data_IF_096719492526
#
_entry.id   IF_096719492526
#
_cell.length_a   1.000
_cell.length_b   1.000
_cell.length_c   1.000
_cell.angle_alpha   90.00
_cell.angle_beta   90.00
_cell.angle_gamma   90.00
#
_symmetry.space_group_name_H-M   'P 1'
#
loop_
_entity.id
_entity.type
_entity.pdbx_description
1 polymer ?
#
# COMPACT_ATOMS: atom_id res chain seq x y z
N UNK A 1 -22.81 2.77 -3.36
CA UNK A 1 -21.49 2.54 -2.75
C UNK A 1 -21.82 3.82 -1.42
N UNK A 2 -21.21 3.30 -0.30
CA UNK A 2 -21.14 4.91 0.81
C UNK A 2 -19.79 5.32 0.24
N UNK A 3 -20.04 6.81 0.35
CA UNK A 3 -18.60 7.35 0.14
C UNK A 3 -18.36 8.45 1.64
N UNK A 4 -17.35 8.29 1.82
CA UNK A 4 -16.84 8.89 3.34
C UNK A 4 -16.08 9.82 3.27
N UNK A 5 -14.66 9.83 3.41
CA UNK A 5 -13.40 11.11 3.45
C UNK A 5 -13.02 10.85 2.00
N UNK A 6 -12.51 9.59 2.21
CA UNK A 6 -11.21 9.56 0.85
C UNK A 6 -11.57 9.55 -0.41
N UNK A 7 -13.08 8.54 -0.20
CA UNK A 7 -13.82 8.67 -2.04
C UNK A 7 -15.20 9.59 -2.03
N UNK A 8 -14.78 10.70 -1.84
CA UNK A 8 -15.95 11.72 -2.03
C UNK A 8 -15.70 12.08 -3.25
N UNK A 9 -17.16 13.34 -3.62
CA UNK A 9 -17.27 13.71 -4.96
C UNK A 9 -16.82 14.99 -5.53
N UNK A 10 -15.96 15.26 -4.13
CA UNK A 10 -15.06 16.20 -4.23
C UNK A 10 -14.05 16.57 -5.30
N UNK A 11 -13.83 16.25 -5.91
CA UNK A 11 -12.56 15.91 -7.30
C UNK A 11 -12.00 17.70 -6.76
N UNK A 12 -10.83 17.68 -6.38
CA UNK A 12 -9.83 18.40 -6.08
C UNK A 12 -8.73 19.06 -6.90
N UNK A 13 -9.09 18.83 -8.46
CA UNK A 13 -8.93 18.61 -10.12
C UNK A 13 -7.89 19.94 -10.01
N UNK A 14 -8.79 21.02 -10.07
CA UNK A 14 -7.94 22.70 -9.90
C UNK A 14 -8.06 23.16 -8.43
N UNK A 15 -7.00 24.04 -8.81
CA UNK A 15 -7.40 25.29 -7.42
C UNK A 15 -8.70 26.08 -7.08
N UNK A 16 -9.40 25.76 -7.76
CA UNK A 16 -10.62 26.92 -7.80
C UNK A 16 -11.60 25.59 -7.04
N UNK A 17 -11.77 24.14 -7.91
CA UNK A 17 -12.59 23.17 -7.20
C UNK A 17 -12.10 23.03 -5.65
N UNK A 18 -10.95 22.70 -5.36
CA UNK A 18 -10.08 22.97 -4.08
C UNK A 18 -10.67 23.73 -3.24
N UNK A 19 -10.58 25.39 -3.83
CA UNK A 19 -11.26 26.23 -2.51
C UNK A 19 -12.40 26.64 -2.22
N UNK A 20 -13.30 25.75 -3.55
CA UNK A 20 -14.72 25.85 -3.11
C UNK A 20 -15.48 24.59 -2.42
N UNK A 21 -14.15 23.86 -1.88
CA UNK A 21 -14.80 22.46 -1.04
C UNK A 21 -13.74 22.73 0.19
N UNK A 22 -12.40 23.19 0.04
CA UNK A 22 -11.63 23.29 1.35
C UNK A 22 -11.04 24.94 1.99
N UNK A 23 -11.50 25.64 1.34
CA UNK A 23 -11.02 27.05 1.24
C UNK A 23 -9.45 27.00 0.96
N UNK A 24 -8.97 27.88 1.18
CA UNK A 24 -7.69 28.12 1.38
C UNK A 24 -6.28 27.13 1.72
N UNK A 25 -5.18 27.20 1.12
CA UNK A 25 -4.58 26.07 1.61
C UNK A 25 -3.69 26.15 3.18
N UNK A 26 -4.39 25.36 4.01
CA UNK A 26 -4.23 25.10 5.48
C UNK A 26 -2.64 25.81 6.07
N UNK A 27 -1.79 25.51 5.09
CA UNK A 27 -0.77 26.45 5.86
C UNK A 27 -0.16 27.68 5.92
N UNK A 28 -1.46 28.53 5.07
CA UNK A 28 -1.82 29.90 4.80
C UNK A 28 -2.43 30.18 6.15
N UNK A 29 -3.60 29.42 6.96
CA UNK A 29 -4.45 29.38 7.51
C UNK A 29 -4.02 29.38 9.14
N UNK A 30 -3.61 28.39 9.35
CA UNK A 30 -3.08 26.88 10.58
C UNK A 30 -1.77 28.43 11.00
N UNK A 31 -1.86 28.86 12.45
CA UNK A 31 -0.48 29.29 12.81
C UNK A 31 -0.16 28.94 14.17
N UNK A 32 -0.86 27.96 14.51
CA UNK A 32 -0.75 26.83 15.44
C UNK A 32 -0.59 25.43 15.34
N UNK A 33 0.50 24.98 15.13
CA UNK A 33 0.45 23.22 14.98
C UNK A 33 0.51 22.62 15.91
N UNK A 34 1.04 23.58 17.28
CA UNK A 34 0.83 22.49 18.71
C UNK A 34 -0.40 22.07 18.87
N UNK A 35 -1.50 22.84 18.76
CA UNK A 35 -3.17 22.58 18.57
C UNK A 35 -3.31 21.33 17.74
N UNK A 36 -3.09 21.60 16.77
CA UNK A 36 -3.12 20.43 15.58
C UNK A 36 -2.45 19.43 15.80
N UNK A 37 -1.50 19.33 16.47
CA UNK A 37 -0.69 17.79 17.17
C UNK A 37 -1.28 17.54 18.21
N UNK A 38 -1.44 17.87 19.01
CA UNK A 38 -2.23 17.36 20.55
C UNK A 38 -3.85 16.64 19.58
N UNK A 39 -4.50 17.40 18.88
CA UNK A 39 -5.63 17.25 18.19
C UNK A 39 -5.14 15.48 17.51
N UNK A 40 -4.07 15.80 16.24
CA UNK A 40 -3.85 14.25 15.58
C UNK A 40 -3.48 13.01 16.75
N UNK A 41 -2.59 13.71 18.25
CA UNK A 41 -2.65 12.45 19.26
C UNK A 41 -3.72 11.77 19.63
N UNK A 42 -4.61 12.30 19.76
CA UNK A 42 -6.61 11.69 19.87
C UNK A 42 -6.90 11.41 18.64
N UNK A 43 -6.51 12.07 17.58
CA UNK A 43 -7.08 11.01 16.22
C UNK A 43 -6.78 9.77 16.54
N UNK A 44 -5.10 9.51 16.33
CA UNK A 44 -4.66 8.69 16.65
C UNK A 44 -4.40 7.87 15.12
N UNK A 45 -3.92 8.36 14.55
CA UNK A 45 -4.22 8.47 12.85
C UNK A 45 -2.35 7.44 12.59
N UNK A 46 -2.29 6.11 12.16
CA UNK A 46 -1.44 5.46 11.88
C UNK A 46 -0.82 5.38 10.45
N UNK A 47 0.39 5.44 9.52
CA UNK A 47 0.45 5.12 8.58
C UNK A 47 0.18 4.16 8.07
N UNK A 48 -0.09 4.20 6.84
CA UNK A 48 -0.48 3.17 6.03
C UNK A 48 0.13 2.05 5.35
N UNK A 49 1.68 2.25 5.81
CA UNK A 49 2.88 1.51 5.29
C UNK A 49 2.61 -0.32 6.01
N UNK A 50 4.01 -0.87 5.99
CA UNK A 50 4.09 -1.96 6.62
C UNK A 50 5.04 -1.63 8.35
N UNK A 51 5.16 -0.79 8.83
CA UNK A 51 5.57 -0.75 9.96
C UNK A 51 4.75 0.54 10.92
N UNK A 52 2.95 0.72 10.28
CA UNK A 52 2.60 1.51 10.98
C UNK A 52 2.47 2.28 12.38
N UNK A 53 3.47 3.16 12.22
CA UNK A 53 3.39 4.27 12.75
C UNK A 53 3.04 5.44 13.29
N UNK A 54 2.76 5.36 14.57
CA UNK A 54 1.37 6.56 14.74
C UNK A 54 2.19 8.12 14.13
N UNK A 55 1.38 9.08 13.25
CA UNK A 55 1.56 10.32 12.33
C UNK A 55 1.77 11.08 13.42
N UNK A 56 1.37 10.95 14.51
CA UNK A 56 1.66 12.12 15.70
C UNK A 56 3.43 11.63 15.89
N UNK A 57 4.07 10.67 15.90
CA UNK A 57 5.09 10.34 16.81
C UNK A 57 6.00 11.08 15.69
N UNK A 58 5.57 10.84 14.35
CA UNK A 58 6.51 11.27 13.16
C UNK A 58 6.68 12.93 13.22
N UNK A 59 5.44 13.37 13.18
CA UNK A 59 5.21 14.87 13.47
C UNK A 59 5.90 15.81 14.62
N UNK A 60 5.77 14.70 15.74
CA UNK A 60 5.84 15.56 16.47
C UNK A 60 8.17 15.25 17.08
N UNK A 61 8.66 14.55 16.48
CA UNK A 61 9.91 14.43 15.96
C UNK A 61 10.85 15.35 15.88
N UNK A 62 11.81 15.47 16.35
CA UNK A 62 12.85 16.85 16.13
C UNK A 62 13.94 15.72 15.73
N UNK A 63 13.69 15.47 14.32
CA UNK A 63 14.63 14.79 13.45
C UNK A 63 15.80 15.83 12.66
N UNK A 64 16.89 15.98 12.31
CA UNK A 64 16.97 16.70 11.22
C UNK A 64 17.41 16.27 10.29
N UNK A 65 16.16 15.94 9.78
CA UNK A 65 15.88 15.32 8.98
C UNK A 65 15.97 16.34 7.44
N UNK A 66 16.31 15.75 6.06
CA UNK A 66 16.58 17.18 5.23
C UNK A 66 15.40 17.32 4.11
N UNK A 67 14.44 16.24 4.06
CA UNK A 67 13.80 16.11 3.32
C UNK A 67 12.43 14.86 3.43
N UNK A 68 10.78 15.52 3.03
CA UNK A 68 9.54 14.36 2.97
C UNK A 68 9.52 14.50 2.21
N UNK A 69 9.62 12.87 1.81
CA UNK A 69 9.47 12.06 0.64
C UNK A 69 7.68 11.52 1.05
N UNK A 70 6.85 11.82 -0.27
CA UNK A 70 5.38 11.44 -0.02
C UNK A 70 5.67 9.97 -1.04
N UNK A 71 5.26 8.81 -0.54
CA UNK A 71 5.02 7.14 -1.51
C UNK A 71 4.03 7.45 -2.21
N UNK A 72 4.06 7.42 -3.55
CA UNK A 72 2.70 7.16 -4.16
C UNK A 72 3.02 6.25 -5.25
N UNK A 73 4.06 5.45 -5.16
CA UNK A 73 4.67 4.61 -5.59
C UNK A 73 4.09 3.31 -5.31
N UNK A 74 2.99 3.12 -5.71
CA UNK A 74 2.78 1.48 -5.00
C UNK A 74 3.11 0.59 -5.27
N UNK A 75 4.18 -0.25 -4.87
CA UNK A 75 5.09 -1.40 -5.10
C UNK A 75 4.44 -2.66 -5.59
N UNK A 76 3.09 -2.90 -5.05
CA UNK A 76 2.05 -3.88 -5.34
C UNK A 76 0.98 -3.18 -6.41
N UNK A 77 1.45 -4.21 -7.33
CA UNK A 77 0.04 -4.03 -8.65
C UNK A 77 -1.05 -3.92 -8.03
N UNK A 78 -1.13 -5.02 -7.47
CA UNK A 78 -2.54 -5.29 -6.74
C UNK A 78 -3.36 -4.26 -6.03
N UNK A 79 -2.55 -3.43 -5.70
CA UNK A 79 -3.24 -1.64 -5.35
C UNK A 79 -2.99 -0.97 -5.84
N UNK A 80 -3.76 0.01 -6.40
CA UNK A 80 -3.91 1.32 -7.13
C UNK A 80 -4.81 2.85 -6.58
N UNK A 81 -5.00 2.53 -5.66
CA UNK A 81 -5.66 3.93 -4.78
C UNK A 81 -4.75 5.03 -4.61
N UNK A 82 -3.35 4.48 -5.53
CA UNK A 82 -2.50 6.20 -5.65
C UNK A 82 -2.51 6.98 -6.59
N UNK A 83 -2.98 6.51 -7.76
CA UNK A 83 -2.99 6.74 -8.95
C UNK A 83 -4.65 6.96 -8.66
N UNK A 84 -5.31 6.30 -8.17
CA UNK A 84 -6.93 7.38 -7.79
C UNK A 84 -6.55 8.80 -7.00
N UNK A 85 -5.92 8.54 -6.21
CA UNK A 85 -5.74 10.08 -5.42
C UNK A 85 -5.06 11.30 -6.20
N UNK A 86 -4.04 10.67 -7.24
CA UNK A 86 -3.08 11.59 -7.83
C UNK A 86 -4.08 12.21 -8.65
N UNK A 87 -5.22 11.33 -9.36
CA UNK A 87 -5.72 11.84 -10.46
C UNK A 87 -7.19 12.56 -10.40
N UNK A 88 -7.55 12.98 -8.41
CA UNK A 88 -8.43 13.38 -8.45
C UNK A 88 -8.54 14.00 -6.74
N UNK A 89 -7.57 14.14 -6.58
CA UNK A 89 -7.33 14.94 -5.19
C UNK A 89 -5.82 15.57 -5.31
N UNK A 90 -5.52 15.92 -6.27
CA UNK A 90 -3.79 17.10 -6.71
C UNK A 90 -3.30 17.73 -5.39
N UNK A 91 -4.39 19.02 -5.61
CA UNK A 91 -4.51 19.86 -4.54
C UNK A 91 -4.31 19.68 -2.89
N UNK A 92 -5.13 18.67 -2.77
CA UNK A 92 -4.96 17.95 -1.27
C UNK A 92 -3.58 17.30 -0.86
N UNK A 93 -3.23 16.84 -1.79
CA UNK A 93 -1.85 16.19 -1.77
C UNK A 93 -0.85 16.89 -1.58
N UNK A 94 -1.22 18.27 -2.49
CA UNK A 94 0.34 19.24 -2.45
C UNK A 94 -0.05 20.25 -0.87
N UNK A 95 -1.83 20.35 -0.36
CA UNK A 95 -1.55 21.10 0.79
C UNK A 95 -1.34 20.12 2.28
N UNK A 96 -1.59 19.01 1.62
CA UNK A 96 -1.02 18.29 3.20
C UNK A 96 0.48 17.89 3.54
N UNK A 97 0.92 18.11 1.92
CA UNK A 97 2.59 17.91 1.91
C UNK A 97 2.92 18.45 2.37
N UNK A 98 2.55 19.76 1.92
CA UNK A 98 3.24 21.38 2.90
C UNK A 98 3.01 21.26 4.16
N UNK A 99 1.85 21.20 4.57
CA UNK A 99 1.63 21.53 6.12
C UNK A 99 2.48 20.70 6.51
N UNK A 100 2.43 19.42 6.47
CA UNK A 100 3.59 18.22 6.86
C UNK A 100 4.50 18.89 7.25
N UNK A 101 5.53 19.28 5.89
CA UNK A 101 6.87 19.84 5.89
C UNK A 101 7.02 21.07 6.38
N UNK A 102 5.99 22.01 6.86
CA UNK A 102 5.71 23.16 7.61
C UNK A 102 6.12 23.07 9.37
N UNK A 103 5.28 21.89 9.72
CA UNK A 103 5.42 21.09 11.21
C UNK A 103 6.89 20.54 11.27
N UNK A 104 7.42 20.42 10.30
CA UNK A 104 8.52 19.43 10.34
C UNK A 104 9.87 20.18 10.17
N UNK A 105 9.33 21.45 9.73
CA UNK A 105 11.07 22.42 9.39
C UNK A 105 11.42 21.95 8.26
N UNK A 106 10.33 21.09 6.95
CA UNK A 106 11.19 20.71 5.83
C UNK A 106 11.06 21.60 4.78
N UNK A 107 12.18 22.11 3.60
CA UNK A 107 12.25 22.67 2.80
C UNK A 107 12.08 21.86 1.20
N UNK A 108 12.21 20.79 1.62
CA UNK A 108 12.04 19.66 0.49
C UNK A 108 11.42 18.59 0.44
N UNK A 109 9.89 18.54 -0.66
CA UNK A 109 9.37 17.58 -0.46
C UNK A 109 9.35 16.78 -1.68
N UNK A 110 9.99 15.25 -1.73
CA UNK A 110 10.11 14.41 -3.04
C UNK A 110 8.54 13.48 -3.32
N UNK A 111 7.97 13.70 -4.37
CA UNK A 111 6.90 12.94 -4.61
C UNK A 111 7.54 11.89 -5.19
N UNK A 112 7.43 10.69 -4.84
CA UNK A 112 7.67 9.27 -5.92
C UNK A 112 6.35 8.94 -6.69
N UNK A 113 6.25 8.73 -7.85
CA UNK A 113 4.83 8.38 -8.16
C UNK A 113 5.91 6.81 -9.66
N UNK A 114 4.50 6.31 -10.03
CA UNK A 114 4.92 5.24 -11.13
C UNK A 114 4.58 5.59 -12.69
N UNK A 115 6.07 5.55 -13.20
CA UNK A 115 5.96 6.38 -14.77
C UNK A 115 4.72 5.89 -15.26
N UNK A 116 3.46 5.47 -15.02
CA UNK A 116 2.17 5.02 -15.94
C UNK A 116 1.25 5.84 -15.06
N UNK A 117 1.71 6.90 -14.40
CA UNK A 117 0.59 7.49 -13.70
C UNK A 117 0.64 9.30 -14.63
N UNK A 118 -0.44 9.67 -14.75
CA UNK A 118 -0.58 11.21 -14.99
C UNK A 118 -0.01 12.11 -14.41
N UNK A 119 1.72 11.96 -14.76
CA UNK A 119 2.20 13.04 -13.65
C UNK A 119 1.68 14.78 -13.90
N UNK A 120 1.31 15.14 -15.15
CA UNK A 120 1.00 16.04 -15.51
C UNK A 120 -0.36 17.20 -14.46
N UNK A 121 -0.70 15.85 -14.16
CA UNK A 121 -1.96 16.76 -12.93
C UNK A 121 -1.19 17.31 -11.70
N UNK A 122 -0.26 16.48 -11.41
CA UNK A 122 0.37 17.12 -10.09
C UNK A 122 1.21 17.98 -10.38
N UNK A 123 1.74 18.45 -11.69
CA UNK A 123 3.00 19.18 -12.31
C UNK A 123 1.86 20.68 -12.36
N UNK A 124 0.95 20.43 -12.70
CA UNK A 124 -0.55 21.97 -13.38
C UNK A 124 -0.71 22.15 -11.50
N UNK A 125 -0.90 21.63 -11.07
CA UNK A 125 -1.39 21.68 -9.41
C UNK A 125 -0.09 22.01 -8.88
N UNK A 126 0.82 22.14 -8.91
CA UNK A 126 1.84 23.10 -8.09
C UNK A 126 1.99 23.88 -8.99
N UNK A 127 1.92 24.50 -10.02
CA UNK A 127 1.78 25.53 -10.77
C UNK A 127 0.52 26.76 -10.75
N UNK A 128 -0.42 26.00 -10.20
CA UNK A 128 -1.48 26.63 -9.98
C UNK A 128 -1.54 27.26 -8.21
N UNK A 129 -0.91 26.66 -7.52
CA UNK A 129 -0.87 26.78 -6.37
C UNK A 129 0.54 28.47 -5.95
N UNK A 130 1.54 27.75 -6.98
CA UNK A 130 2.51 28.47 -6.85
C UNK A 130 2.08 29.96 -7.79
N UNK A 131 1.15 30.06 -8.44
CA UNK A 131 0.62 31.27 -8.83
C UNK A 131 0.03 31.74 -7.75
N UNK A 132 -0.96 31.21 -7.48
CA UNK A 132 -1.59 31.63 -6.21
C UNK A 132 -0.69 31.63 -5.05
N UNK A 133 -0.08 31.00 -4.84
CA UNK A 133 0.48 31.25 -2.82
C UNK A 133 2.31 31.34 -2.87
N UNK A 134 3.02 31.61 -3.82
CA UNK A 134 4.48 31.27 -3.93
C UNK A 134 4.87 30.02 -3.03
N UNK A 135 4.63 29.30 -3.18
CA UNK A 135 5.01 28.04 -2.37
C UNK A 135 6.78 27.98 -2.51
N UNK A 136 7.24 28.01 -4.40
CA UNK A 136 8.68 28.26 -4.20
C UNK A 136 9.67 29.11 -3.39
N UNK A 137 9.08 30.33 -2.93
CA UNK A 137 10.01 30.52 -1.97
C UNK A 137 10.28 29.86 -0.78
N UNK A 138 9.70 29.05 -0.56
CA UNK A 138 10.08 28.50 0.67
C UNK A 138 9.65 26.59 0.37
N UNK A 139 9.31 26.26 -0.51
CA UNK A 139 9.42 24.89 -0.47
C UNK A 139 10.06 24.28 -1.78
N UNK A 140 10.33 23.35 -1.85
CA UNK A 140 10.86 22.92 -3.29
C UNK A 140 9.93 21.30 -3.57
N UNK A 141 9.33 21.07 -4.64
CA UNK A 141 8.62 20.27 -4.71
C UNK A 141 8.92 18.97 -6.03
N UNK A 142 9.51 17.99 -6.05
CA UNK A 142 10.35 17.43 -6.78
C UNK A 142 9.41 16.36 -7.48
N UNK A 143 8.85 15.95 -8.65
CA UNK A 143 8.30 14.72 -8.59
C UNK A 143 9.56 13.43 -9.54
N UNK A 144 9.53 12.46 -8.94
CA UNK A 144 10.26 11.11 -9.84
C UNK A 144 9.57 10.19 -10.02
N UNK A 145 9.99 9.47 -10.64
CA UNK A 145 9.15 7.72 -11.38
C UNK A 145 10.49 7.17 -11.42
N UNK A 146 10.36 5.73 -12.05
CA UNK A 146 11.19 4.76 -12.12
C UNK A 146 11.84 5.13 -13.74
N UNK A 147 11.67 6.43 -14.19
CA UNK A 147 12.64 6.21 -15.30
C UNK A 147 13.71 7.60 -15.39
N UNK A 148 13.62 8.44 -14.01
CA UNK A 148 14.11 9.60 -13.94
C UNK A 148 15.27 9.40 -12.59
N UNK A 149 14.76 8.15 -11.70
CA UNK A 149 15.55 7.45 -10.27
C UNK A 149 15.39 6.28 -10.20
N UNK A 150 16.48 5.69 -9.54
CA UNK A 150 16.48 4.45 -8.98
C UNK A 150 15.31 4.58 -7.77
N UNK A 151 14.17 4.14 -7.94
CA UNK A 151 13.20 4.59 -6.60
C UNK A 151 13.70 3.26 -5.39
N UNK A 152 14.20 2.57 -5.75
CA UNK A 152 14.65 1.26 -5.22
C UNK A 152 15.30 1.54 -3.62
N UNK A 153 16.41 2.46 -4.46
CA UNK A 153 17.40 2.96 -3.72
C UNK A 153 17.52 3.87 -2.69
N UNK A 154 16.16 5.09 -3.68
CA UNK A 154 15.80 6.14 -3.23
C UNK A 154 15.55 5.98 -1.56
N UNK A 155 14.96 4.87 -1.35
CA UNK A 155 13.86 4.44 0.36
C UNK A 155 14.79 4.36 1.10
N UNK A 156 16.67 3.73 0.83
CA UNK A 156 17.66 3.84 1.44
C UNK A 156 18.58 5.13 1.73
N UNK A 157 18.10 6.21 1.69
CA UNK A 157 18.72 6.85 1.97
C UNK A 157 18.34 7.57 3.59
N UNK A 158 19.54 7.79 4.16
CA UNK A 158 19.19 8.23 5.71
C UNK A 158 18.87 9.65 5.69
N UNK A 159 18.38 10.02 6.70
CA UNK A 159 17.74 11.61 6.85
C UNK A 159 16.70 11.72 5.99
N UNK A 160 15.90 10.95 5.63
CA UNK A 160 14.26 11.34 4.95
C UNK A 160 13.22 10.91 5.79
N UNK A 161 12.45 11.92 6.02
CA UNK A 161 10.57 11.24 6.17
C UNK A 161 10.22 10.39 5.35
N UNK A 162 9.57 9.47 5.77
CA UNK A 162 8.75 8.88 4.14
C UNK A 162 7.56 8.27 5.04
N UNK A 163 6.59 9.25 4.20
CA UNK A 163 5.31 8.73 4.56
C UNK A 163 4.43 8.54 2.90
N UNK A 164 3.46 7.27 3.17
CA UNK A 164 2.47 6.72 2.04
C UNK A 164 1.42 8.35 1.61
N UNK A 165 0.97 7.80 0.16
CA UNK A 165 0.26 8.74 -0.12
C UNK A 165 -0.77 8.78 0.95
N UNK A 166 -1.55 7.62 1.23
CA UNK A 166 -2.94 7.85 1.62
C UNK A 166 -2.93 8.17 3.40
N UNK A 167 -1.67 8.20 4.15
CA UNK A 167 -1.23 8.75 5.32
C UNK A 167 -1.37 9.93 5.22
N UNK A 168 -0.69 10.95 4.07
CA UNK A 168 -1.00 12.27 3.91
C UNK A 168 -2.25 12.62 3.22
N UNK A 169 -3.40 12.07 2.64
CA UNK A 169 -4.40 13.03 2.34
C UNK A 169 -5.24 12.54 3.74
N UNK A 170 -5.20 11.62 4.25
CA UNK A 170 -6.14 11.46 5.53
C UNK A 170 -5.78 12.65 6.60
N UNK A 171 -4.42 13.26 6.80
CA UNK A 171 -4.08 14.29 7.33
C UNK A 171 -4.89 15.94 6.75
N UNK A 172 -4.44 15.78 5.90
CA UNK A 172 -5.42 16.48 4.98
C UNK A 172 -6.90 16.77 5.30
N UNK A 173 -7.20 15.35 5.31
CA UNK A 173 -9.01 15.85 5.52
C UNK A 173 -9.10 15.88 6.76
N UNK A 174 -8.47 15.57 8.13
CA UNK A 174 -8.20 15.63 9.47
C UNK A 174 -8.24 16.47 9.75
N UNK A 175 -6.84 17.60 9.25
CA UNK A 175 -6.82 18.98 9.23
C UNK A 175 -7.96 19.86 8.88
N UNK A 176 -8.26 19.91 7.72
CA UNK A 176 -9.48 20.68 7.32
C UNK A 176 -11.08 20.23 8.31
N UNK A 177 -11.27 19.16 8.66
CA UNK A 177 -12.36 18.69 9.11
C UNK A 177 -12.24 18.83 10.69
N UNK A 178 -10.90 19.13 11.30
CA UNK A 178 -11.01 18.93 13.04
C UNK A 178 -11.13 17.62 13.74
N UNK A 179 -10.98 17.56 14.63
CA UNK A 179 -10.81 16.33 15.31
C UNK A 179 -12.47 15.82 15.55
N UNK A 180 -13.37 16.60 15.87
CA UNK A 180 -14.99 16.00 16.37
C UNK A 180 -15.22 15.49 15.22
N UNK A 181 -15.38 16.32 13.86
CA UNK A 181 -15.81 15.71 12.67
C UNK A 181 -15.06 14.73 12.59
N UNK A 182 -13.75 14.70 12.08
CA UNK A 182 -13.18 13.50 11.77
C UNK A 182 -13.54 11.66 12.66
N UNK A 183 -13.12 11.90 13.86
CA UNK A 183 -13.65 11.35 14.93
C UNK A 183 -15.30 10.58 14.60
N UNK A 184 -16.45 10.83 13.90
CA UNK A 184 -17.28 10.35 13.70
C UNK A 184 -17.11 9.17 12.68
N UNK A 185 -16.10 9.18 11.76
CA UNK A 185 -15.46 8.19 11.56
C UNK A 185 -14.51 6.95 11.77
N UNK A 186 -14.76 5.72 11.60
CA UNK A 186 -13.91 4.57 12.43
C UNK A 186 -14.81 4.42 13.62
N UNK A 187 -13.74 3.53 14.31
CA UNK A 187 -13.53 3.27 16.21
C UNK A 187 -13.24 3.48 16.83
N UNK A 188 -13.26 3.43 18.16
CA UNK A 188 -12.52 4.12 19.39
C UNK A 188 -11.08 4.09 19.18
N UNK A 189 -10.17 2.60 18.38
CA UNK A 189 -8.72 2.57 18.51
C UNK A 189 -8.32 3.06 17.14
N UNK A 190 -9.01 3.28 16.34
CA UNK A 190 -8.78 3.40 15.02
C UNK A 190 -9.83 4.26 14.27
N UNK A 191 -9.48 5.96 14.60
CA UNK A 191 -10.43 7.00 13.75
C UNK A 191 -10.20 7.18 12.05
N UNK A 192 -11.27 7.68 11.07
CA UNK A 192 -11.06 7.94 10.07
C UNK A 192 -11.94 6.70 9.36
N UNK A 193 -11.42 6.41 8.02
CA UNK A 193 -11.41 5.56 6.86
C UNK A 193 -9.79 4.89 6.40
N UNK A 194 -10.33 4.36 5.26
CA UNK A 194 -9.15 3.55 4.48
C UNK A 194 -9.92 2.95 3.08
N UNK A 195 -9.03 3.18 2.23
CA UNK A 195 -9.40 2.95 0.79
C UNK A 195 -8.39 1.83 0.05
N UNK A 196 -9.29 0.89 0.11
CA UNK A 196 -9.37 -0.21 -0.35
C UNK A 196 -9.37 -1.23 -1.97
N UNK A 197 -8.25 -1.42 -2.25
CA UNK A 197 -7.87 -1.93 -3.66
C UNK A 197 -8.26 -3.41 -3.53
N UNK A 198 -9.34 -3.56 -4.47
CA UNK A 198 -9.85 -5.01 -4.77
C UNK A 198 -9.67 -5.60 -5.95
N UNK A 199 -8.72 -7.05 -5.97
CA UNK A 199 -8.39 -7.28 -7.12
C UNK A 199 -8.55 -8.97 -6.78
N UNK A 200 -7.98 -10.09 -8.11
CA UNK A 200 -8.25 -11.14 -7.95
C UNK A 200 -9.45 -11.47 -8.69
N UNK A 201 -9.66 -12.74 -8.31
CA UNK A 201 -11.08 -13.35 -8.87
C UNK A 201 -12.48 -13.50 -8.28
N UNK A 202 -12.60 -11.80 -8.35
CA UNK A 202 -14.00 -11.12 -8.24
C UNK A 202 -14.45 -10.17 -8.90
N UNK A 203 -15.87 -10.24 -9.26
CA UNK A 203 -16.66 -9.43 -10.04
C UNK A 203 -16.34 -7.82 -9.97
N UNK A 204 -15.90 -7.62 -8.96
CA UNK A 204 -15.68 -5.99 -8.56
C UNK A 204 -14.28 -5.81 -8.40
N UNK A 205 -13.52 -5.88 -9.19
CA UNK A 205 -12.15 -5.19 -9.28
C UNK A 205 -12.04 -3.86 -8.98
N UNK A 206 -12.66 -2.86 -8.22
CA UNK A 206 -12.57 -1.25 -7.63
C UNK A 206 -11.91 -0.92 -6.51
N UNK A 207 -11.81 0.19 -6.53
CA UNK A 207 -11.69 0.86 -5.00
C UNK A 207 -13.16 0.99 -4.33
N UNK A 208 -12.94 0.90 -3.22
CA UNK A 208 -13.68 1.50 -1.82
C UNK A 208 -13.30 1.66 -0.52
N UNK A 209 -14.55 2.55 -0.05
CA UNK A 209 -13.97 3.51 1.10
C UNK A 209 -14.78 2.32 2.76
N UNK A 210 -13.80 2.25 3.33
CA UNK A 210 -14.67 1.52 4.56
C UNK A 210 -13.95 2.59 5.74
N UNK A 211 -14.97 2.51 6.96
CA UNK A 211 -14.50 2.59 8.32
C UNK A 211 -13.63 1.72 8.83
N UNK A 212 -12.85 2.23 9.62
CA UNK A 212 -12.30 1.73 10.70
C UNK A 212 -13.40 1.12 11.27
N UNK A 213 -13.36 -0.46 12.24
CA UNK A 213 -14.15 -1.44 12.77
C UNK A 213 -15.59 -1.62 11.59
N UNK A 214 -15.25 -1.32 10.41
CA UNK A 214 -15.75 -2.36 9.13
C UNK A 214 -16.01 -4.20 9.40
N UNK A 215 -17.05 -4.39 9.29
CA UNK A 215 -17.11 -6.15 9.58
C UNK A 215 -16.35 -6.21 8.38
N UNK A 216 -15.51 -7.41 8.27
CA UNK A 216 -15.05 -8.51 6.83
C UNK A 216 -16.18 -8.69 6.17
N UNK A 217 -17.19 -9.30 6.53
CA UNK A 217 -18.46 -9.74 5.78
C UNK A 217 -18.96 -8.07 5.22
N UNK A 218 -18.90 -7.33 5.85
CA UNK A 218 -19.15 -5.75 4.68
C UNK A 218 -18.33 -5.64 3.67
N UNK A 219 -16.80 -5.75 4.08
CA UNK A 219 -15.96 -5.87 3.15
C UNK A 219 -16.32 -6.46 2.01
N UNK A 220 -16.42 -8.58 2.06
CA UNK A 220 -16.59 -9.10 1.03
C UNK A 220 -17.75 -8.51 0.30
N UNK A 221 -18.93 -8.32 1.03
CA UNK A 221 -20.51 -8.66 0.15
C UNK A 221 -19.85 -7.11 -0.56
N UNK A 222 -19.01 -5.88 -0.34
CA UNK A 222 -18.68 -4.97 -1.40
C UNK A 222 -17.92 -5.20 -2.60
N UNK A 223 -16.97 -6.70 -2.41
CA UNK A 223 -16.24 -7.34 -3.76
C UNK A 223 -17.27 -7.86 -4.85
N UNK A 224 -18.61 -8.05 -4.42
CA UNK A 224 -19.59 -8.86 -5.03
C UNK A 224 -19.30 -10.02 -5.39
N UNK A 225 -18.00 -10.83 -3.98
CA UNK A 225 -18.21 -12.71 -4.46
C UNK A 225 -20.00 -13.34 -3.76
N UNK A 226 -20.24 -12.82 -3.32
CA UNK A 226 -21.71 -13.64 -2.86
C UNK A 226 -22.58 -13.54 -3.78
N UNK A 227 -22.22 -13.12 -4.97
CA UNK A 227 -23.31 -13.32 -6.04
C UNK A 227 -22.25 -13.85 -7.31
N UNK A 228 -21.20 -14.15 -6.64
CA UNK A 228 -20.19 -14.77 -7.61
C UNK A 228 -20.16 -16.79 -7.42
N UNK A 229 -20.50 -17.65 -7.98
CA UNK A 229 -20.50 -19.10 -7.81
C UNK A 229 -19.20 -19.38 -7.64
N UNK A 230 -18.06 -18.98 -7.64
CA UNK A 230 -16.58 -19.61 -7.54
C UNK A 230 -16.49 -19.38 -6.34
N UNK A 231 -15.70 -19.99 -5.72
CA UNK A 231 -15.10 -20.69 -4.48
C UNK A 231 -13.74 -19.97 -4.41
N UNK A 232 -13.83 -19.05 -3.17
CA UNK A 232 -12.68 -18.56 -2.72
C UNK A 232 -11.45 -19.66 -2.01
N UNK A 233 -10.19 -19.75 -2.57
CA UNK A 233 -8.89 -20.25 -2.28
C UNK A 233 -8.76 -19.87 -0.84
N UNK A 234 -8.10 -19.15 -1.15
CA UNK A 234 -7.74 -18.11 -0.38
C UNK A 234 -7.41 -16.62 -0.38
N UNK A 235 -7.35 -15.14 0.37
CA UNK A 235 -7.70 -14.12 0.03
C UNK A 235 -5.86 -13.50 0.96
N UNK A 236 -5.29 -12.38 0.61
CA UNK A 236 -4.11 -11.97 0.29
C UNK A 236 -5.21 -10.72 1.09
N UNK A 237 -4.94 -10.30 2.83
CA UNK A 237 -5.36 -8.82 3.16
C UNK A 237 -4.73 -7.52 2.75
N UNK A 238 -3.72 -7.84 2.51
CA UNK A 238 -2.31 -6.54 2.30
C UNK A 238 -1.07 -6.69 0.85
N UNK A 239 -2.35 -6.75 -0.30
CA UNK A 239 -1.90 -7.71 -1.19
C UNK A 239 -0.90 -8.85 -0.97
N UNK A 240 0.41 -8.95 -1.24
CA UNK A 240 1.28 -9.78 -0.85
C UNK A 240 2.75 -9.63 -0.02
N UNK A 241 2.13 -8.65 0.69
CA UNK A 241 2.99 -8.16 1.67
C UNK A 241 2.52 -9.19 3.36
N UNK A 242 1.44 -9.78 2.94
CA UNK A 242 1.04 -10.71 4.37
C UNK A 242 0.51 -12.01 3.49
N UNK A 243 0.23 -13.13 4.76
CA UNK A 243 0.29 -14.10 4.55
C UNK A 243 -1.17 -14.10 3.75
N UNK A 244 -1.25 -15.83 2.96
CA UNK A 244 -2.70 -15.98 2.52
C UNK A 244 -3.82 -16.47 4.06
N UNK A 245 -4.84 -15.99 3.74
CA UNK A 245 -5.82 -16.20 4.84
C UNK A 245 -6.94 -17.01 3.93
N UNK A 246 -7.89 -17.57 4.94
CA UNK A 246 -9.30 -18.52 4.49
C UNK A 246 -10.39 -17.52 4.90
N UNK A 247 -11.44 -17.35 4.23
CA UNK A 247 -12.80 -16.63 4.43
C UNK A 247 -13.15 -16.87 5.79
N UNK A 248 -13.21 -18.46 6.21
CA UNK A 248 -13.56 -18.13 7.68
C UNK A 248 -12.90 -17.45 8.69
N UNK A 249 -11.84 -17.68 8.39
CA UNK A 249 -10.67 -16.81 9.21
C UNK A 249 -10.99 -15.50 9.65
N UNK A 250 -11.62 -15.21 8.20
CA UNK A 250 -11.65 -13.30 8.45
C UNK A 250 -12.75 -12.99 9.16
N UNK A 251 -14.16 -14.02 8.57
CA UNK A 251 -15.46 -13.79 8.54
C UNK A 251 -16.09 -13.25 10.42
N UNK A 252 -15.19 -13.27 11.49
CA UNK A 252 -15.08 -12.35 12.44
C UNK A 252 -14.37 -11.53 12.96
N UNK A 253 -13.95 -11.27 11.94
CA UNK A 253 -12.75 -10.19 12.34
C UNK A 253 -13.66 -8.88 11.54
N UNK A 254 -12.76 -7.72 11.94
CA UNK A 254 -12.94 -6.25 11.46
C UNK A 254 -11.95 -5.52 11.34
N UNK A 255 -12.47 -4.23 10.12
CA UNK A 255 -11.31 -3.33 9.80
C UNK A 255 -10.35 -2.48 11.14
N UNK A 256 -9.32 -3.22 11.28
CA UNK A 256 -8.44 -2.66 12.51
C UNK A 256 -7.34 -2.95 12.28
N UNK A 257 -5.96 -1.83 12.74
CA UNK A 257 -4.25 -2.27 12.37
C UNK A 257 -3.95 -3.56 13.48
N UNK A 258 -5.19 -3.98 14.31
CA UNK A 258 -5.03 -4.85 14.82
C UNK A 258 -5.32 -6.62 15.03
N UNK A 259 -6.43 -6.57 14.25
CA UNK A 259 -7.16 -8.17 13.52
C UNK A 259 -7.10 -8.22 12.26
N UNK A 260 -7.12 -7.72 11.32
CA UNK A 260 -6.82 -6.99 10.34
C UNK A 260 -5.54 -6.09 9.14
N UNK A 261 -4.65 -6.32 9.06
CA UNK A 261 -3.67 -5.87 8.57
C UNK A 261 -3.27 -5.33 7.04
N UNK A 262 -4.52 -4.30 6.84
CA UNK A 262 -4.63 -4.06 5.35
C UNK A 262 -3.38 -3.27 5.03
N UNK A 263 -2.74 -2.63 5.89
CA UNK A 263 -1.45 -1.70 5.36
C UNK A 263 -1.86 -0.78 4.33
N UNK A 264 -0.94 -1.26 3.36
CA UNK A 264 -1.03 -0.73 2.04
C UNK A 264 -2.71 -0.85 0.87
N UNK A 265 -3.94 -1.51 1.96
CA UNK A 265 -4.82 -1.47 1.04
C UNK A 265 -5.48 -2.23 -0.03
N UNK A 266 -4.81 -3.48 -0.13
CA UNK A 266 -4.83 -4.42 -1.07
C UNK A 266 -5.87 -5.64 -0.66
N UNK A 267 -6.97 -6.25 -1.33
CA UNK A 267 -7.54 -7.56 -1.19
C UNK A 267 -7.01 -7.58 -2.53
N UNK A 268 -6.57 -9.24 -2.53
CA UNK A 268 -6.65 -10.28 -3.64
C UNK A 268 -6.87 -11.61 -2.96
N UNK A 269 -8.55 -11.74 -3.96
CA UNK A 269 -9.25 -13.01 -4.05
C UNK A 269 -8.42 -13.61 -4.91
N UNK A 270 -7.84 -15.38 -4.58
CA UNK A 270 -7.97 -16.29 -5.23
C UNK A 270 -9.11 -17.76 -5.54
N UNK A 271 -9.15 -17.44 -6.39
CA UNK A 271 -10.46 -18.83 -6.62
C UNK A 271 -10.02 -20.33 -6.79
N UNK A 272 -10.43 -21.20 -6.04
CA UNK A 272 -10.33 -22.37 -5.97
C UNK A 272 -9.41 -23.20 -7.32
N UNK A 273 -9.70 -22.73 -8.32
CA UNK A 273 -9.40 -23.54 -9.12
C UNK A 273 -8.26 -23.16 -9.90
N UNK A 274 -7.63 -21.88 -8.99
CA UNK A 274 -6.20 -21.11 -9.59
C UNK A 274 -4.93 -22.14 -8.98
N UNK A 275 -3.99 -22.49 -9.81
CA UNK A 275 -3.05 -22.96 -9.53
C UNK A 275 -2.36 -22.23 -8.64
N UNK A 276 -1.52 -22.46 -7.06
CA UNK A 276 -0.92 -21.82 -6.33
C UNK A 276 0.27 -21.93 -6.66
N UNK A 277 1.27 -23.13 -7.12
CA UNK A 277 2.43 -22.43 -7.46
C UNK A 277 2.69 -21.65 -8.28
N UNK A 278 1.29 -21.41 -9.33
CA UNK A 278 1.64 -19.98 -10.43
C UNK A 278 1.36 -18.72 -9.75
N UNK A 279 0.48 -18.80 -8.74
CA UNK A 279 0.99 -17.69 -7.69
C UNK A 279 1.56 -17.43 -6.98
N UNK A 280 2.52 -18.44 -6.60
CA UNK A 280 3.53 -17.89 -5.55
C UNK A 280 4.27 -17.48 -6.54
N UNK A 281 5.13 -17.91 -7.81
CA UNK A 281 5.74 -17.31 -8.82
C UNK A 281 5.48 -16.03 -9.14
N UNK A 282 4.41 -15.40 -9.26
CA UNK A 282 4.00 -14.06 -9.32
C UNK A 282 4.46 -13.56 -8.15
N UNK A 283 4.44 -14.02 -7.49
CA UNK A 283 4.63 -13.17 -5.69
C UNK A 283 6.60 -13.22 -5.85
N UNK A 284 6.85 -14.41 -5.85
CA UNK A 284 8.14 -14.12 -6.56
C UNK A 284 9.17 -13.34 -7.19
N UNK A 285 8.15 -13.20 -8.70
CA UNK A 285 8.40 -11.78 -9.55
C UNK A 285 7.71 -10.60 -9.15
N UNK A 286 7.28 -10.47 -8.38
CA UNK A 286 6.50 -9.09 -7.87
C UNK A 286 8.03 -8.68 -6.53
N UNK A 287 8.20 -10.30 -6.34
CA UNK A 287 9.38 -9.21 -5.17
C UNK A 287 11.04 -9.05 -5.76
N UNK A 288 11.03 -9.67 -6.82
CA UNK A 288 12.35 -9.11 -8.00
C UNK A 288 12.01 -7.66 -8.59
N UNK A 289 10.63 -7.04 -8.52
CA UNK A 289 10.49 -6.18 -8.95
C UNK A 289 10.75 -5.03 -8.11
N UNK A 290 10.68 -5.55 -6.75
CA UNK A 290 10.46 -4.25 -5.97
C UNK A 290 12.25 -4.44 -4.94
N UNK A 291 12.62 -4.97 -5.26
CA UNK A 291 14.04 -5.51 -4.66
C UNK A 291 14.67 -4.33 -5.01
N UNK A 292 15.71 -4.35 -4.16
CA UNK A 292 16.61 -2.72 -3.82
C UNK A 292 18.26 -2.87 -4.23
N UNK A 293 18.48 -4.86 -4.53
CA UNK A 293 18.90 -5.35 -4.35
C UNK A 293 20.95 -5.08 -3.52
N UNK A 294 20.16 -4.53 -2.81
CA UNK A 294 21.48 -4.51 -1.86
C UNK A 294 21.91 -5.76 -0.89
N UNK A 295 20.53 -6.61 -0.71
CA UNK A 295 20.67 -7.47 0.76
C UNK A 295 21.39 -8.95 -0.62
N UNK A 296 22.13 -9.41 -0.12
CA UNK A 296 22.68 -11.01 -0.90
C UNK A 296 21.48 -11.49 -0.52
N UNK A 297 21.02 -11.85 0.47
CA UNK A 297 19.60 -12.51 0.54
C UNK A 297 18.60 -12.55 -1.08
N UNK A 298 18.13 -11.35 -0.69
CA UNK A 298 17.16 -10.68 -1.51
C UNK A 298 17.64 -10.92 -3.26
N UNK A 299 18.88 -10.57 -3.02
CA UNK A 299 19.06 -10.22 -4.51
C UNK A 299 19.39 -11.65 -5.33
N UNK A 300 20.00 -12.66 -4.59
CA UNK A 300 20.23 -14.43 -5.49
C UNK A 300 19.05 -15.02 -5.16
N UNK A 301 18.44 -14.54 -3.79
CA UNK A 301 17.34 -15.33 -2.92
C UNK A 301 16.38 -16.21 -4.33
N UNK A 302 15.71 -14.69 -4.71
CA UNK A 302 14.60 -14.99 -5.42
C UNK A 302 14.98 -15.04 -6.59
N UNK A 303 16.03 -14.93 -6.83
CA UNK A 303 16.66 -15.81 -8.84
C UNK A 303 16.22 -17.66 -8.78
N UNK A 304 17.10 -17.94 -7.11
CA UNK A 304 16.71 -19.30 -7.06
C UNK A 304 15.56 -19.92 -6.82
N UNK A 305 14.71 -19.10 -5.97
CA UNK A 305 13.07 -19.54 -6.06
C UNK A 305 12.65 -19.27 -7.39
N UNK A 306 12.88 -18.67 -8.24
CA UNK A 306 11.86 -18.80 -9.22
C UNK A 306 12.65 -19.75 -10.20
N UNK A 307 14.05 -20.40 -10.49
CA UNK A 307 14.65 -21.01 -10.86
C UNK A 307 13.97 -22.78 -10.37
N UNK A 308 13.77 -23.16 -8.85
CA UNK A 308 13.57 -24.39 -8.44
C UNK A 308 11.94 -24.27 -8.89
N UNK A 309 11.25 -23.23 -8.45
CA UNK A 309 9.76 -22.97 -8.86
C UNK A 309 9.59 -23.47 -10.24
N UNK A 310 10.22 -22.88 -11.14
CA UNK A 310 9.88 -23.18 -12.14
C UNK A 310 9.93 -24.45 -12.98
N UNK A 311 11.08 -24.98 -12.42
CA UNK A 311 11.61 -26.72 -12.45
C UNK A 311 10.15 -27.45 -12.38
N UNK A 312 9.55 -27.05 -11.20
CA UNK A 312 8.10 -27.76 -10.38
C UNK A 312 7.02 -27.96 -11.56
N UNK A 313 6.88 -26.52 -11.49
CA UNK A 313 5.71 -26.22 -12.98
C UNK A 313 6.28 -26.63 -14.21
N UNK A 314 7.45 -26.91 -14.75
CA UNK A 314 7.53 -27.47 -15.91
C UNK A 314 7.87 -29.61 -15.75
N UNK A 315 7.11 -30.25 -14.59
CA UNK A 315 7.27 -31.11 -14.35
C UNK A 315 8.85 -31.55 -14.60
N UNK A 316 9.72 -30.59 -14.29
CA UNK A 316 11.77 -31.36 -15.15
C UNK A 316 12.01 -31.44 -13.40
N UNK A 317 11.57 -31.22 -12.42
CA UNK A 317 12.36 -31.32 -10.79
C UNK A 317 12.75 -32.73 -10.75
N UNK A 318 13.24 -32.89 -9.67
CA UNK A 318 14.15 -33.17 -8.88
C UNK A 318 13.53 -33.40 -7.30
N UNK A 319 13.64 -34.54 -6.65
CA UNK A 319 13.12 -34.54 -4.98
C UNK A 319 13.95 -33.55 -4.84
N UNK A 320 14.87 -32.98 -4.55
CA UNK A 320 15.75 -32.17 -4.00
C UNK A 320 15.18 -30.22 -4.45
N UNK A 321 14.21 -30.07 -5.26
CA UNK A 321 14.22 -28.79 -5.77
C UNK A 321 13.02 -28.39 -5.00
N UNK A 322 12.09 -29.11 -4.44
CA UNK A 322 11.39 -28.76 -3.28
C UNK A 322 11.64 -27.99 -2.22
N UNK A 323 12.93 -28.88 -1.57
CA UNK A 323 13.49 -28.61 -0.59
C UNK A 323 14.35 -27.56 -0.46
N UNK A 324 15.37 -27.30 -1.68
CA UNK A 324 15.87 -26.00 -2.02
C UNK A 324 15.29 -25.34 -1.94
N UNK A 325 14.01 -24.70 -2.68
CA UNK A 325 13.02 -23.78 -2.59
C UNK A 325 12.82 -23.61 -1.59
N UNK A 326 12.25 -24.30 -0.59
CA UNK A 326 11.57 -24.26 0.93
C UNK A 326 12.95 -23.49 1.47
N UNK A 327 14.13 -23.90 1.67
CA UNK A 327 15.46 -24.10 2.47
C UNK A 327 15.73 -22.25 1.50
N UNK A 328 15.23 -21.93 0.85
CA UNK A 328 16.17 -20.32 0.22
C UNK A 328 15.26 -19.60 0.66
N UNK A 329 13.59 -19.64 0.19
CA UNK A 329 13.11 -18.99 0.89
C UNK A 329 13.18 -18.51 2.71
N UNK A 330 13.70 -19.45 3.56
CA UNK A 330 13.85 -19.63 5.04
C UNK A 330 15.45 -18.46 4.84
N UNK A 331 16.33 -19.03 4.25
CA UNK A 331 17.42 -18.48 4.39
C UNK A 331 16.98 -16.73 3.74
N UNK A 332 16.49 -16.29 3.21
CA UNK A 332 15.73 -15.02 2.48
C UNK A 332 14.74 -14.56 3.91
N UNK A 333 14.17 -15.31 5.01
CA UNK A 333 13.73 -14.62 5.96
C UNK A 333 14.68 -13.99 6.81
N UNK A 334 15.68 -15.24 7.43
CA UNK A 334 16.39 -15.13 8.35
C UNK A 334 17.92 -14.21 7.78
N UNK A 335 18.13 -13.78 6.32
CA UNK A 335 19.25 -12.67 6.09
C UNK A 335 18.27 -11.24 5.87
N UNK A 336 17.30 -11.40 5.41
CA UNK A 336 16.42 -9.89 5.13
C UNK A 336 16.38 -8.89 6.21
N UNK A 337 17.23 -7.86 6.21
CA UNK A 337 17.67 -6.47 6.58
C UNK A 337 15.90 -5.51 6.72
N UNK A 338 15.08 -5.73 5.91
CA UNK A 338 14.16 -5.58 5.12
C UNK A 338 12.62 -5.74 5.62
N UNK A 339 12.01 -5.17 6.10
CA UNK A 339 10.64 -5.44 6.64
C UNK A 339 9.42 -5.80 4.95
N UNK A 340 9.58 -5.16 3.70
CA UNK A 340 8.84 -5.61 2.40
C UNK A 340 9.44 -6.88 2.73
N UNK A 341 10.91 -6.90 2.46
CA UNK A 341 11.33 -8.52 2.04
C UNK A 341 10.62 -9.66 2.90
N UNK A 342 10.89 -9.22 4.30
CA UNK A 342 10.78 -10.22 4.83
C UNK A 342 9.59 -10.64 4.80
N UNK A 343 8.53 -9.74 4.46
CA UNK A 343 6.65 -10.09 5.02
C UNK A 343 6.26 -10.47 3.94
N UNK A 344 7.13 -10.40 2.25
CA UNK A 344 6.90 -11.06 0.93
C UNK A 344 7.52 -12.30 0.93
N UNK A 345 8.88 -12.90 2.14
CA UNK A 345 9.18 -13.90 1.76
C UNK A 345 8.40 -14.54 2.79
N UNK A 346 7.70 -13.79 4.02
CA UNK A 346 6.51 -14.92 4.95
C UNK A 346 5.30 -15.36 4.27
N UNK A 347 5.48 -14.42 2.93
CA UNK A 347 3.91 -14.83 2.45
C UNK A 347 4.09 -15.81 1.18
N UNK A 348 5.23 -16.01 1.14
CA UNK A 348 5.84 -17.18 -0.03
C UNK A 348 6.25 -18.83 0.92
N UNK A 349 6.37 -18.32 1.81
CA UNK A 349 6.79 -19.73 2.82
C UNK A 349 5.40 -20.06 3.12
N UNK A 350 4.54 -19.37 4.07
CA UNK A 350 3.34 -19.61 3.81
C UNK A 350 2.47 -19.85 3.17
N UNK A 351 2.19 -19.36 2.10
CA UNK A 351 1.14 -20.07 0.73
C UNK A 351 1.59 -21.04 0.42
N UNK A 352 3.12 -21.49 0.10
CA UNK A 352 3.55 -23.26 0.12
C UNK A 352 3.23 -24.24 0.90
N UNK A 353 3.17 -23.46 2.47
CA UNK A 353 2.94 -24.36 3.57
C UNK A 353 0.65 -24.29 3.35
N UNK A 354 0.56 -23.63 3.20
CA UNK A 354 -0.75 -23.79 3.16
C UNK A 354 -1.19 -24.53 2.01
N UNK A 355 -0.85 -24.75 0.85
CA UNK A 355 -1.43 -25.63 -0.41
C UNK A 355 0.18 -26.29 -0.39
N UNK A 356 0.75 -26.98 0.18
CA UNK A 356 1.82 -27.99 0.17
C UNK A 356 1.06 -29.35 -0.65
N UNK A 357 -0.17 -29.57 -0.61
CA UNK A 357 -0.95 -30.71 -1.60
C UNK A 357 -0.74 -30.48 -2.80
N UNK A 358 -0.73 -29.08 -3.40
CA UNK A 358 -0.57 -29.15 -4.62
C UNK A 358 1.04 -28.55 -5.37
N UNK A 359 2.18 -28.60 -4.74
CA UNK A 359 3.64 -28.64 -4.74
C UNK A 359 3.69 -29.98 -4.72
N UNK A 360 3.34 -31.15 -3.98
CA UNK A 360 3.42 -32.38 -3.93
C UNK A 360 2.99 -33.47 -5.30
N UNK A 361 1.72 -33.06 -5.42
CA UNK A 361 0.92 -33.32 -6.71
C UNK A 361 1.97 -32.74 -7.93
N UNK A 362 2.59 -31.87 -8.29
CA UNK A 362 3.41 -31.00 -9.32
C UNK A 362 4.68 -31.43 -9.60
N UNK A 363 5.23 -32.50 -8.49
CA UNK A 363 6.10 -33.33 -8.03
C UNK A 363 6.03 -34.71 -8.23
N UNK A 364 5.21 -35.23 -8.10
CA UNK A 364 4.63 -36.83 -8.38
C UNK A 364 4.14 -36.89 -9.39
N UNK A 365 3.56 -35.88 -10.04
CA UNK A 365 2.95 -36.11 -11.59
C UNK A 365 3.24 -35.21 -12.74
N UNK A 366 4.32 -34.83 -12.54
CA UNK A 366 5.01 -34.17 -13.60
C UNK A 366 4.02 -32.69 -13.99
N UNK A 367 2.75 -32.33 -13.53
CA UNK A 367 2.27 -31.98 -13.85
C UNK A 367 1.71 -30.91 -12.78
N UNK A 368 1.12 -29.90 -13.31
CA UNK A 368 -0.09 -28.56 -11.89
C UNK A 368 -1.15 -29.26 -12.08
N UNK A 369 -1.26 -29.24 -10.45
CA UNK A 369 -3.23 -29.33 -10.54
C UNK A 369 -3.42 -27.50 -11.00
N UNK A 370 -4.66 -28.00 -12.17
CA UNK A 370 -5.32 -26.75 -12.36
C UNK A 370 -4.73 -26.41 -14.21
N UNK A 371 -3.48 -27.28 -14.76
CA UNK A 371 -2.79 -27.19 -15.42
C UNK A 371 -3.33 -26.28 -16.77
N UNK A 372 -5.09 -26.70 -16.99
CA UNK A 372 -5.52 -25.92 -18.16
C UNK A 372 -5.80 -24.83 -18.09
N UNK A 373 -6.61 -24.40 -16.92
CA UNK A 373 -7.29 -23.06 -16.65
C UNK A 373 -6.55 -21.76 -16.82
N UNK A 374 -5.36 -21.75 -16.56
CA UNK A 374 -4.44 -20.60 -16.84
C UNK A 374 -3.72 -20.05 -18.07
N UNK A 375 -4.43 -20.15 -19.32
CA UNK A 375 -3.90 -19.69 -20.64
C UNK A 375 -4.53 -17.74 -20.57
#
# INVERSE_FOLDING_TARGET
MKKFILYNDYATKNIKDYKDNFGDYLYTTINEYDTLLECLKVANIFTRDVYKKSLYNILSSNNNNQSLIINAYSFDYLVFKDKFFIENNPHLILDSAILIAKILNIKNIDILIRSYYNKEILINAIVEAEDLYKIESEITINIYDENNYNINLYFLEKQKYVLDLETVIQFGYFAHMGLDNFSKYGNENNKGTCLISFSGDIPNVNLHEFQFGSSFNEIIKASGYISYNNDIKCIFTNGFLNSPTTLDSLSSKSLSYDEINIGNGGICFIAENRCMLRVVMKIIQFAKTISCTNCMPCNYGFNLCEYYLNKIILGKSNSNDYKNLVNTVEMIIKGSSCLYIYNIAKCIIDTIKMFEYEFIYALEKKITLYSFINK
#
